data_IF_345976093170
#
_entry.id   IF_345976093170
#
_cell.length_a   1.000
_cell.length_b   1.000
_cell.length_c   1.000
_cell.angle_alpha   90.00
_cell.angle_beta   90.00
_cell.angle_gamma   90.00
#
_symmetry.space_group_name_H-M   'P 1'
#
loop_
_entity.id
_entity.type
_entity.pdbx_description
1 polymer ?
#
# COMPACT_ATOMS: atom_id res chain seq x y z
N UNK A 1 36.34 -14.79 16.66
CA UNK A 1 35.43 -13.79 17.02
C UNK A 1 35.16 -12.96 15.76
N UNK A 2 34.12 -13.25 15.26
CA UNK A 2 33.35 -12.08 14.20
C UNK A 2 32.02 -12.96 13.90
N UNK A 3 30.79 -12.77 14.77
CA UNK A 3 29.95 -13.45 14.47
C UNK A 3 29.11 -12.81 13.31
N UNK A 4 28.85 -13.22 12.51
CA UNK A 4 27.95 -13.00 11.72
C UNK A 4 26.86 -12.54 11.91
N UNK A 5 26.59 -11.15 11.68
CA UNK A 5 24.90 -10.83 12.02
C UNK A 5 24.07 -11.41 11.47
N UNK A 6 22.86 -12.48 11.82
CA UNK A 6 21.78 -12.98 11.00
C UNK A 6 21.21 -11.91 10.53
N UNK A 7 21.18 -11.84 9.84
CA UNK A 7 20.23 -10.73 8.89
C UNK A 7 18.48 -10.92 8.85
N UNK A 8 18.25 -11.94 9.25
CA UNK A 8 16.89 -13.32 9.66
C UNK A 8 15.74 -12.66 11.06
N UNK A 9 15.96 -11.20 10.98
CA UNK A 9 15.37 -10.31 11.78
C UNK A 9 14.49 -9.32 11.34
N UNK A 10 14.36 -8.80 10.11
CA UNK A 10 13.75 -7.88 9.85
C UNK A 10 11.74 -8.68 9.01
N UNK A 11 11.42 -9.73 9.35
CA UNK A 11 10.29 -9.99 8.71
C UNK A 11 8.93 -9.58 10.22
N UNK A 12 8.73 -8.35 10.18
CA UNK A 12 7.48 -8.38 11.10
C UNK A 12 6.68 -8.41 10.43
N UNK A 13 6.20 -10.05 10.41
CA UNK A 13 5.05 -10.79 9.43
C UNK A 13 3.75 -9.78 10.59
N UNK A 14 3.20 -8.72 10.07
CA UNK A 14 1.74 -9.16 10.43
C UNK A 14 0.98 -9.80 10.59
N UNK A 15 0.19 -10.53 10.72
CA UNK A 15 -0.95 -11.31 10.19
C UNK A 15 -1.57 -11.13 9.83
N UNK A 16 -1.59 -11.38 7.90
CA UNK A 16 -2.59 -10.67 7.07
C UNK A 16 -3.91 -11.33 7.35
N UNK A 17 -5.23 -10.75 7.92
CA UNK A 17 -6.33 -11.39 8.10
C UNK A 17 -6.37 -12.21 7.34
N UNK A 18 -7.21 -13.02 7.59
CA UNK A 18 -7.25 -14.86 6.77
C UNK A 18 -8.20 -13.69 5.70
N UNK A 19 -7.65 -13.92 4.59
CA UNK A 19 -7.88 -13.03 3.59
C UNK A 19 -8.43 -14.85 2.54
N UNK A 20 -9.97 -15.00 2.10
CA UNK A 20 -10.35 -16.19 1.63
C UNK A 20 -9.44 -16.66 0.37
N UNK A 21 -9.45 -17.42 -0.09
CA UNK A 21 -8.36 -17.66 -1.34
C UNK A 21 -9.44 -17.19 -2.93
N UNK A 22 -8.83 -16.35 -3.42
CA UNK A 22 -9.80 -15.99 -4.59
C UNK A 22 -10.16 -14.56 -3.99
N UNK A 23 -10.12 -13.92 -2.88
CA UNK A 23 -10.59 -11.94 -2.54
C UNK A 23 -9.44 -11.29 -2.89
N UNK A 24 -9.92 -10.34 -3.38
CA UNK A 24 -8.91 -9.21 -3.52
C UNK A 24 -8.66 -8.42 -2.21
N UNK A 25 -6.91 -8.22 -2.24
CA UNK A 25 -6.29 -7.94 -0.94
C UNK A 25 -7.13 -6.56 -0.58
N UNK A 26 -7.82 -6.03 0.70
CA UNK A 26 -8.29 -4.48 0.43
C UNK A 26 -7.08 -3.70 0.95
N UNK A 27 -6.46 -2.48 0.10
CA UNK A 27 -5.69 -1.49 0.23
C UNK A 27 -6.13 -0.32 0.16
N UNK A 28 -6.08 0.66 1.28
CA UNK A 28 -6.18 2.13 1.63
C UNK A 28 -5.59 2.69 0.39
N UNK A 29 -5.81 3.68 -0.53
CA UNK A 29 -5.41 4.07 -1.46
C UNK A 29 -5.64 5.72 -0.88
N UNK A 30 -4.46 7.19 -0.63
CA UNK A 30 -5.02 7.84 -0.96
C UNK A 30 -4.36 8.78 -2.34
N UNK A 31 -5.00 9.04 -3.08
CA UNK A 31 -4.75 9.67 -3.74
C UNK A 31 -3.73 11.49 -4.17
N UNK A 32 -3.44 11.63 -2.68
CA UNK A 32 -2.60 12.72 -2.20
C UNK A 32 -3.49 13.94 -2.99
N UNK A 33 -2.86 15.34 -2.66
CA UNK A 33 -2.90 16.47 -3.61
C UNK A 33 -1.50 16.92 -4.25
N UNK A 34 -1.73 18.09 -4.97
CA UNK A 34 -0.67 18.56 -5.90
C UNK A 34 -0.88 17.66 -7.25
N UNK A 35 0.45 17.24 -7.57
CA UNK A 35 0.37 16.35 -8.79
C UNK A 35 0.81 14.72 -8.10
N UNK A 36 -0.25 14.22 -6.66
CA UNK A 36 -0.24 13.61 -6.63
C UNK A 36 -1.21 12.22 -6.94
N UNK A 37 -2.75 12.94 -7.34
CA UNK A 37 -3.37 11.88 -8.61
C UNK A 37 -2.97 11.09 -9.93
N UNK A 38 -2.01 12.38 -10.63
CA UNK A 38 -1.68 11.71 -12.20
C UNK A 38 -0.47 11.04 -11.53
N UNK A 39 0.51 10.76 -10.19
CA UNK A 39 1.16 9.93 -9.79
C UNK A 39 0.42 8.62 -9.46
N UNK A 40 -0.42 9.01 -8.33
CA UNK A 40 -1.08 7.74 -8.30
C UNK A 40 -1.74 6.82 -8.92
N UNK A 41 -2.86 7.29 -10.01
CA UNK A 41 -3.29 6.58 -11.26
C UNK A 41 -2.13 6.12 -12.39
N UNK A 42 -0.87 6.71 -12.62
CA UNK A 42 -0.20 5.52 -13.35
C UNK A 42 0.60 4.54 -12.09
N UNK A 43 0.55 4.77 -10.89
CA UNK A 43 1.00 3.62 -10.47
C UNK A 43 0.39 2.70 -10.32
N UNK A 44 -1.68 2.79 -10.07
CA UNK A 44 -2.48 1.58 -9.85
C UNK A 44 -2.55 1.25 -11.15
N UNK A 45 -2.09 2.45 -12.25
CA UNK A 45 -2.21 1.21 -13.39
C UNK A 45 -0.97 0.02 -14.02
N UNK A 46 -0.21 0.47 -13.31
CA UNK A 46 1.19 -0.61 -13.25
C UNK A 46 0.75 -1.65 -12.82
N UNK A 47 0.15 -1.51 -11.30
CA UNK A 47 -0.02 -2.50 -10.30
C UNK A 47 -1.28 -3.72 -11.31
N UNK A 48 -2.10 -2.99 -11.52
CA UNK A 48 -3.19 -3.68 -12.00
C UNK A 48 -2.77 -4.39 -13.50
N UNK A 49 -2.59 -3.86 -14.39
CA UNK A 49 -1.52 -4.32 -15.41
C UNK A 49 -0.94 -5.53 -15.27
N UNK A 50 0.16 -5.67 -13.60
CA UNK A 50 0.86 -6.31 -13.33
C UNK A 50 -0.03 -7.77 -12.57
N UNK A 51 -1.38 -7.74 -12.58
CA UNK A 51 -2.05 -8.65 -12.26
C UNK A 51 -2.13 -8.40 -10.58
N UNK A 52 -1.78 -7.20 -9.79
CA UNK A 52 -2.51 -7.33 -8.53
C UNK A 52 -4.04 -7.10 -8.65
N UNK A 53 -4.42 -8.78 -7.55
CA UNK A 53 -5.23 -8.67 -6.86
C UNK A 53 -5.69 -7.56 -5.71
N UNK A 54 -5.98 -6.83 -6.06
CA UNK A 54 -5.92 -5.44 -4.56
C UNK A 54 -7.32 -5.29 -4.61
N UNK A 55 -7.89 -4.85 -4.20
CA UNK A 55 -9.33 -4.00 -3.61
C UNK A 55 -8.90 -2.64 -3.27
N UNK A 56 -9.25 -1.56 -4.17
CA UNK A 56 -8.89 -0.22 -3.66
C UNK A 56 -10.26 0.50 -3.03
N UNK A 57 -9.52 0.74 -1.71
CA UNK A 57 -9.94 1.24 -0.67
C UNK A 57 -9.58 2.85 -0.54
N UNK A 58 -10.43 3.94 -1.61
CA UNK A 58 -10.03 5.43 -1.49
C UNK A 58 -10.37 6.72 0.27
N UNK A 59 -9.41 7.04 0.02
CA UNK A 59 -9.00 7.51 1.57
C UNK A 59 -8.55 8.97 1.35
N UNK A 60 -9.32 10.14 1.53
CA UNK A 60 -8.67 11.02 1.62
C UNK A 60 -7.91 11.42 2.89
N UNK A 61 -6.31 11.43 2.41
CA UNK A 61 -5.60 12.02 3.28
C UNK A 61 -4.49 13.25 2.78
N UNK A 62 -4.34 14.41 2.92
CA UNK A 62 -3.42 15.41 2.42
C UNK A 62 -3.35 16.46 3.01
N UNK A 63 -2.43 17.58 2.47
CA UNK A 63 -2.79 18.91 2.67
C UNK A 63 -4.24 19.53 2.58
N UNK A 64 -5.23 19.25 1.88
CA UNK A 64 -6.94 19.50 1.59
C UNK A 64 -7.58 19.41 2.93
N UNK A 65 -7.24 17.69 3.61
CA UNK A 65 -7.39 17.22 5.10
C UNK A 65 -7.24 17.82 6.23
N UNK A 66 -5.61 18.05 5.76
CA UNK A 66 -5.11 19.01 6.94
C UNK A 66 -5.51 20.39 7.51
N UNK A 67 -5.95 21.06 6.23
CA UNK A 67 -6.57 22.50 6.49
C UNK A 67 -7.58 22.46 6.53
N UNK A 68 -8.80 21.05 6.73
CA UNK A 68 -10.22 20.95 7.22
C UNK A 68 -10.19 20.89 8.55
N UNK A 69 -8.90 20.76 9.37
CA UNK A 69 -8.84 20.64 11.17
C UNK A 69 -9.36 19.05 11.16
#
# INVERSE_FOLDING_TARGET
MNQLVDHKALAHSHPLPALKAGTAVPVSVSFGDGIGPEIMQASLKVLLAAGANIAIEPVEIGERVYRRG
#
